data_IF_274553441923
#
_entry.id   IF_274553441923
#
_cell.length_a   1.000
_cell.length_b   1.000
_cell.length_c   1.000
_cell.angle_alpha   90.00
_cell.angle_beta   90.00
_cell.angle_gamma   90.00
#
_symmetry.space_group_name_H-M   'P 1'
#
loop_
_entity.id
_entity.type
_entity.pdbx_description
1 polymer ?
#
# COMPACT_ATOMS: atom_id res chain seq x y z
N UNK A 1 7.25 3.05 -11.60
CA UNK A 1 6.23 2.18 -11.56
C UNK A 1 4.73 2.59 -12.28
N UNK A 2 4.03 2.41 -12.90
CA UNK A 2 2.54 3.15 -13.49
C UNK A 2 1.63 2.29 -12.87
N UNK A 3 0.47 3.40 -12.69
CA UNK A 3 -1.01 2.89 -11.54
C UNK A 3 -1.05 1.35 -12.15
N UNK A 4 -1.43 1.05 -13.38
CA UNK A 4 -1.38 -0.71 -13.64
C UNK A 4 -0.54 -1.36 -12.75
N UNK A 5 0.77 -1.22 -13.12
CA UNK A 5 1.71 -1.91 -12.06
C UNK A 5 1.95 -2.11 -10.62
N UNK A 6 1.11 -0.76 -10.61
CA UNK A 6 0.93 -0.54 -8.78
C UNK A 6 -0.23 -1.54 -8.59
N UNK A 7 -1.42 -1.18 -8.93
CA UNK A 7 -2.39 -1.95 -9.03
C UNK A 7 -2.05 -3.77 -9.18
N UNK A 8 -1.28 -4.19 -9.85
CA UNK A 8 -0.87 -5.76 -9.98
C UNK A 8 -0.09 -5.94 -8.96
N UNK A 9 1.12 -4.92 -8.24
CA UNK A 9 1.76 -5.55 -7.48
C UNK A 9 0.84 -5.77 -5.99
N UNK A 10 -0.27 -5.29 -6.06
CA UNK A 10 -1.10 -5.05 -4.69
C UNK A 10 -2.05 -6.41 -4.65
N UNK A 11 -2.39 -6.76 -6.28
CA UNK A 11 -2.81 -8.01 -6.53
C UNK A 11 -1.82 -9.35 -6.10
N UNK A 12 -1.05 -9.46 -6.88
CA UNK A 12 0.28 -10.25 -5.99
C UNK A 12 0.45 -10.45 -4.89
N UNK A 13 0.66 -9.07 -4.30
CA UNK A 13 0.78 -9.05 -2.77
C UNK A 13 -0.55 -9.62 -2.48
N UNK A 14 -1.49 -9.66 -2.36
CA UNK A 14 -2.72 -10.39 -2.07
C UNK A 14 -3.23 -11.77 -1.96
N UNK A 15 -2.71 -11.99 -3.27
CA UNK A 15 -2.67 -13.87 -3.63
C UNK A 15 -1.35 -14.63 -2.46
N UNK A 16 -0.11 -13.40 -2.65
CA UNK A 16 1.03 -14.26 -1.93
C UNK A 16 0.63 -14.86 -0.34
N UNK A 17 0.06 -13.62 0.03
CA UNK A 17 -0.41 -13.93 1.44
C UNK A 17 -2.13 -14.48 1.59
N UNK A 18 -2.71 -14.17 0.58
CA UNK A 18 -3.68 -15.55 0.57
C UNK A 18 -3.36 -16.94 1.20
N UNK A 19 -2.05 -17.49 0.44
CA UNK A 19 -1.74 -18.95 0.33
C UNK A 19 -1.74 -18.80 2.11
N UNK A 20 -1.04 -18.36 2.77
CA UNK A 20 -1.00 -18.54 4.60
C UNK A 20 -2.14 -18.84 5.15
N UNK A 21 -3.10 -18.84 4.51
CA UNK A 21 -4.68 -18.56 5.36
C UNK A 21 -5.58 -20.50 4.45
N UNK A 22 -4.89 -20.55 3.68
CA UNK A 22 -5.07 -22.02 3.22
C UNK A 22 -5.61 -23.01 4.93
N UNK A 23 -6.56 -23.72 4.80
CA UNK A 23 -7.18 -25.02 6.48
C UNK A 23 -6.10 -25.53 6.25
N UNK A 24 -5.31 -26.03 5.43
CA UNK A 24 -4.20 -26.97 5.68
C UNK A 24 -2.89 -26.70 6.09
N UNK A 25 -2.79 -25.34 5.85
CA UNK A 25 -1.68 -24.46 6.21
C UNK A 25 -1.24 -23.94 7.40
N UNK A 26 -2.95 -24.04 8.08
CA UNK A 26 -3.04 -22.82 8.98
C UNK A 26 -2.05 -22.93 10.23
N UNK A 27 -1.83 -24.19 10.87
CA UNK A 27 -0.82 -24.45 11.96
C UNK A 27 0.73 -24.07 11.68
N UNK A 28 1.06 -24.64 10.28
CA UNK A 28 2.28 -24.28 10.03
C UNK A 28 2.71 -22.66 9.86
N UNK A 29 1.53 -22.11 8.95
CA UNK A 29 1.60 -20.47 8.58
C UNK A 29 1.50 -19.44 10.31
N UNK A 30 0.41 -20.42 11.11
CA UNK A 30 0.54 -19.93 12.66
C UNK A 30 2.50 -19.51 13.12
N UNK A 31 2.76 -20.51 12.97
CA UNK A 31 4.23 -20.63 13.28
C UNK A 31 5.18 -19.94 12.74
N UNK A 32 5.10 -19.89 11.28
CA UNK A 32 5.85 -19.16 10.25
C UNK A 32 6.12 -17.62 10.07
N UNK A 33 4.51 -17.58 9.72
CA UNK A 33 3.94 -15.80 9.64
C UNK A 33 4.90 -15.18 10.98
N UNK A 34 5.34 -14.87 11.96
CA UNK A 34 6.21 -13.67 12.85
C UNK A 34 7.61 -13.77 11.92
N UNK A 35 8.52 -14.89 11.30
CA UNK A 35 9.85 -15.29 11.12
C UNK A 35 9.26 -14.00 9.67
N UNK A 36 8.39 -14.86 9.24
CA UNK A 36 8.25 -13.96 7.84
C UNK A 36 7.96 -12.45 7.74
N UNK A 37 7.08 -12.04 8.55
CA UNK A 37 7.18 -10.18 8.80
C UNK A 37 8.53 -10.05 9.20
N UNK A 38 8.43 -10.66 10.21
CA UNK A 38 9.79 -10.07 11.40
C UNK A 38 11.08 -10.09 9.74
N UNK A 39 11.30 -10.63 9.09
CA UNK A 39 12.38 -10.33 8.01
C UNK A 39 12.20 -9.54 6.67
N UNK A 40 10.84 -9.73 6.31
CA UNK A 40 10.37 -8.93 5.73
C UNK A 40 10.15 -7.43 5.99
N UNK A 41 9.55 -7.30 6.88
CA UNK A 41 9.33 -5.42 7.32
C UNK A 41 10.83 -5.33 8.06
N UNK A 42 11.48 -6.16 8.64
CA UNK A 42 13.37 -5.54 8.54
C UNK A 42 13.74 -4.51 8.11
N UNK A 43 13.61 -4.76 6.42
CA UNK A 43 13.83 -3.80 5.55
C UNK A 43 13.16 -2.67 5.23
N UNK A 44 11.92 -2.51 5.81
CA UNK A 44 11.50 -1.25 5.58
C UNK A 44 11.45 -0.21 5.73
N UNK A 45 11.95 0.20 7.21
CA UNK A 45 12.64 1.42 7.53
C UNK A 45 13.80 1.73 6.62
N UNK A 46 14.78 1.08 6.06
CA UNK A 46 15.89 1.55 5.88
C UNK A 46 14.93 1.91 3.95
N UNK A 47 14.56 1.54 3.00
CA UNK A 47 13.67 1.72 2.49
C UNK A 47 12.52 3.05 2.54
N UNK A 48 11.76 3.17 3.23
CA UNK A 48 10.95 4.23 3.51
C UNK A 48 12.02 5.42 3.74
N UNK A 49 12.80 5.45 4.17
CA UNK A 49 13.78 7.08 3.76
C UNK A 49 13.31 7.48 2.17
N UNK A 50 13.18 8.73 2.87
CA UNK A 50 12.29 9.55 1.50
C UNK A 50 13.34 9.82 0.67
N UNK A 51 13.45 9.52 -0.57
CA UNK A 51 13.91 9.33 -1.76
C UNK A 51 14.43 11.04 -1.87
N UNK A 52 15.60 12.09 -1.86
CA UNK A 52 16.00 13.06 -1.95
C UNK A 52 14.96 14.46 -2.67
N UNK A 53 14.45 13.66 -3.38
CA UNK A 53 12.91 13.85 -4.75
C UNK A 53 12.14 14.46 -3.82
N UNK A 54 11.69 13.82 -2.73
CA UNK A 54 10.02 14.08 -2.57
C UNK A 54 10.14 15.51 -1.77
N UNK A 55 11.23 16.23 -0.76
CA UNK A 55 11.81 17.52 -0.63
C UNK A 55 11.47 18.71 -1.67
N UNK A 56 11.82 18.21 -2.70
CA UNK A 56 12.02 18.71 -4.57
C UNK A 56 10.88 18.76 -5.05
N UNK A 57 9.82 17.80 -5.14
CA UNK A 57 8.09 17.46 -5.06
C UNK A 57 7.85 18.27 -4.55
N UNK A 58 7.87 18.34 -3.20
CA UNK A 58 6.88 19.37 -1.98
C UNK A 58 7.15 20.79 -2.31
N UNK A 59 8.53 20.91 -2.50
CA UNK A 59 8.56 22.41 -2.65
C UNK A 59 8.41 22.94 -4.60
N UNK A 60 8.60 21.97 -5.51
CA UNK A 60 8.02 22.23 -6.69
C UNK A 60 6.53 22.38 -6.58
N UNK A 61 5.62 21.78 -6.31
CA UNK A 61 4.85 21.61 -5.90
C UNK A 61 3.84 22.88 -5.47
N UNK A 62 4.42 22.96 -4.50
CA UNK A 62 3.69 24.77 -3.66
C UNK A 62 3.98 25.47 -4.32
N UNK A 63 5.33 25.79 -5.43
CA UNK A 63 4.94 27.02 -6.30
C UNK A 63 4.61 27.46 -7.43
N UNK A 64 3.72 25.58 -7.69
CA UNK A 64 2.86 25.65 -8.76
C UNK A 64 1.59 26.17 -8.61
N UNK A 65 0.99 25.29 -7.51
CA UNK A 65 0.15 25.50 -6.94
C UNK A 65 -0.09 26.80 -6.39
N UNK A 66 0.68 27.55 -5.65
CA UNK A 66 0.75 28.85 -5.93
C UNK A 66 0.51 30.03 -6.89
N UNK A 67 0.99 29.31 -8.30
CA UNK A 67 0.88 30.34 -9.54
C UNK A 67 -0.02 29.72 -10.59
N UNK A 68 -0.58 28.74 -10.31
CA UNK A 68 -2.36 28.50 -11.19
C UNK A 68 -3.06 27.14 -10.61
N UNK A 69 -3.89 27.93 -9.97
CA UNK A 69 -5.37 27.16 -9.28
C UNK A 69 -5.43 26.30 -10.21
N UNK A 70 -5.42 25.15 -10.97
CA UNK A 70 -6.22 24.23 -11.94
C UNK A 70 -5.91 23.39 -11.27
N UNK A 71 -7.20 22.69 -11.22
CA UNK A 71 -7.76 21.56 -9.50
C UNK A 71 -7.36 20.03 -10.49
N UNK A 72 -6.61 20.10 -11.58
CA UNK A 72 -6.15 18.62 -12.38
C UNK A 72 -4.80 18.08 -11.79
N UNK A 73 -4.10 19.27 -11.18
CA UNK A 73 -2.49 18.64 -10.71
C UNK A 73 -2.79 18.37 -9.51
N UNK A 74 -3.60 18.28 -8.20
CA UNK A 74 -3.53 17.57 -7.30
C UNK A 74 -3.58 16.12 -6.97
N UNK A 75 -4.32 15.44 -7.90
CA UNK A 75 -4.83 14.04 -7.79
C UNK A 75 -3.75 13.31 -7.51
N UNK A 76 -3.01 13.21 -7.94
CA UNK A 76 -1.87 11.93 -7.90
C UNK A 76 -0.83 12.81 -6.02
N UNK A 77 -1.15 14.29 -5.97
CA UNK A 77 -0.41 13.94 -4.84
C UNK A 77 -1.38 13.70 -3.69
N UNK A 78 -2.72 13.98 -3.76
CA UNK A 78 -4.07 13.55 -3.13
C UNK A 78 -4.07 12.12 -2.70
N UNK A 79 -3.84 11.38 -3.73
CA UNK A 79 -3.83 9.76 -3.64
C UNK A 79 -2.32 9.11 -3.01
N UNK A 80 -1.45 9.17 -3.34
CA UNK A 80 0.01 9.17 -2.58
C UNK A 80 -0.28 9.52 -0.93
N UNK A 81 -0.68 10.97 -0.51
CA UNK A 81 -1.24 10.86 0.78
C UNK A 81 -2.07 9.93 1.42
N UNK A 82 -3.15 9.40 0.61
CA UNK A 82 -3.86 8.88 0.93
C UNK A 82 -3.04 7.41 1.02
N UNK A 83 -2.85 6.98 0.01
CA UNK A 83 -2.17 5.62 0.52
C UNK A 83 -1.29 5.70 2.02
N UNK A 84 -0.41 6.78 1.96
CA UNK A 84 -0.22 7.05 3.17
C UNK A 84 -0.62 6.76 4.40
N UNK A 85 -1.63 6.92 4.58
CA UNK A 85 -2.96 7.02 5.06
C UNK A 85 -3.44 5.75 6.05
N UNK A 86 -3.23 5.15 5.23
CA UNK A 86 -3.35 3.41 5.49
C UNK A 86 -2.24 3.04 6.44
N UNK A 87 -1.53 3.15 6.87
CA UNK A 87 -0.45 2.84 7.44
C UNK A 87 -0.17 2.88 8.95
N UNK A 88 -0.70 3.75 9.67
CA UNK A 88 -1.56 3.45 11.24
C UNK A 88 -2.92 2.11 11.33
N UNK A 89 -3.46 1.92 10.38
CA UNK A 89 -4.24 0.90 10.19
C UNK A 89 -4.10 -0.48 9.71
N UNK A 90 -2.33 -0.19 9.31
CA UNK A 90 -2.03 -1.32 8.90
C UNK A 90 -1.14 -2.22 9.76
N UNK A 91 -0.26 -1.05 10.61
CA UNK A 91 0.26 -1.37 11.15
C UNK A 91 0.26 -2.41 12.86
N UNK A 92 -0.64 -2.36 13.59
CA UNK A 92 -1.13 -2.82 14.16
C UNK A 92 -1.02 -4.45 13.89
N UNK A 93 -1.80 -4.99 12.56
CA UNK A 93 -1.66 -6.40 12.26
C UNK A 93 -0.12 -6.94 12.02
N UNK A 94 0.37 -5.99 11.77
CA UNK A 94 1.59 -6.24 11.31
C UNK A 94 2.75 -6.95 12.81
N UNK A 95 2.34 -5.74 13.35
CA UNK A 95 3.16 -5.86 15.40
C UNK A 95 2.37 -6.81 16.13
N UNK A 96 1.79 -7.36 15.77
CA UNK A 96 0.92 -8.45 16.05
C UNK A 96 1.18 -9.31 15.65
N UNK A 97 1.88 -9.55 14.61
CA UNK A 97 2.24 -11.05 13.86
C UNK A 97 3.31 -10.99 13.94
N UNK A 98 4.20 -10.04 14.03
CA UNK A 98 5.54 -10.13 14.28
C UNK A 98 6.17 -10.63 16.26
N UNK A 99 4.70 -10.18 16.73
CA UNK A 99 5.24 -10.37 18.08
C UNK A 99 4.62 -11.97 18.46
N UNK A 100 4.55 -12.49 17.47
CA UNK A 100 3.63 -13.49 17.59
C UNK A 100 2.40 -13.73 18.35
N UNK A 101 1.17 -13.49 17.82
CA UNK A 101 0.11 -13.45 18.43
C UNK A 101 -0.47 -14.48 18.91
N UNK A 102 0.27 -15.45 19.55
CA UNK A 102 -0.76 -16.85 20.25
C UNK A 102 -1.32 -17.71 19.33
N UNK A 103 -0.65 -17.85 18.13
CA UNK A 103 -1.18 -19.19 17.23
C UNK A 103 -2.19 -18.30 16.53
N UNK A 104 -3.10 -16.91 16.70
CA UNK A 104 -3.94 -16.04 16.07
C UNK A 104 -3.08 -15.29 15.36
N UNK A 105 -2.07 -15.45 14.39
CA UNK A 105 -1.10 -14.87 13.80
C UNK A 105 -2.11 -15.03 12.05
N UNK A 106 -2.48 -16.30 11.85
CA UNK A 106 -3.41 -16.02 10.65
C UNK A 106 -4.62 -15.26 10.54
N UNK A 107 -5.43 -15.29 11.86
CA UNK A 107 -6.48 -14.52 12.21
C UNK A 107 -5.96 -12.95 11.46
N UNK A 108 -4.90 -12.54 12.49
CA UNK A 108 -4.17 -11.34 12.26
C UNK A 108 -3.94 -11.09 10.84
N UNK A 109 -3.15 -11.89 10.02
CA UNK A 109 -3.37 -11.63 8.56
C UNK A 109 -4.50 -11.52 8.19
N UNK A 110 -5.82 -11.87 8.51
CA UNK A 110 -6.55 -11.72 7.74
C UNK A 110 -7.52 -10.26 7.80
N UNK A 111 -7.39 -10.01 9.42
CA UNK A 111 -7.36 -8.57 9.57
C UNK A 111 -6.78 -7.50 8.76
N UNK A 112 -5.79 -7.58 8.70
CA UNK A 112 -4.48 -7.05 7.42
C UNK A 112 -4.63 -7.24 6.21
N UNK A 113 -5.15 -8.25 5.34
CA UNK A 113 -5.98 -8.58 4.02
C UNK A 113 -6.76 -8.03 3.50
N UNK A 114 -8.01 -7.84 4.64
CA UNK A 114 -8.94 -6.78 4.58
C UNK A 114 -8.61 -5.75 4.00
N UNK A 115 -7.80 -5.09 5.28
CA UNK A 115 -7.32 -3.59 5.28
C UNK A 115 -6.64 -3.44 3.88
N UNK A 116 -5.90 -4.33 3.63
CA UNK A 116 -5.07 -3.72 2.03
C UNK A 116 -5.72 -4.28 0.81
N UNK A 117 -6.93 -5.15 0.73
CA UNK A 117 -8.18 -5.01 -0.28
C UNK A 117 -8.41 -3.70 -0.30
N UNK A 118 -9.50 -2.92 0.99
CA UNK A 118 -9.76 -1.54 1.19
C UNK A 118 -8.86 -0.64 0.49
N UNK A 119 -7.65 -0.50 1.37
CA UNK A 119 -6.54 0.51 0.83
C UNK A 119 -6.43 0.16 -0.98
N UNK A 120 -6.37 -1.01 -1.80
CA UNK A 120 -6.66 -0.96 -3.04
C UNK A 120 -7.32 -0.53 -3.87
N UNK A 121 -8.83 -1.05 -3.12
CA UNK A 121 -9.66 -0.56 -3.77
C UNK A 121 -10.04 0.90 -3.78
N UNK A 122 -9.29 1.52 -3.02
CA UNK A 122 -9.75 2.91 -3.15
C UNK A 122 -8.54 3.89 -3.38
N UNK A 123 -7.61 3.83 -3.29
CA UNK A 123 -6.36 4.43 -3.98
C UNK A 123 -5.49 3.91 -4.84
N UNK A 124 -5.60 2.46 -5.08
CA UNK A 124 -5.19 1.78 -6.25
C UNK A 124 -5.67 1.94 -7.15
N UNK A 125 -6.60 1.15 -7.53
CA UNK A 125 -8.32 1.27 -8.34
C UNK A 125 -8.11 2.70 -8.82
N UNK A 126 -8.91 3.54 -8.05
CA UNK A 126 -8.91 4.80 -8.33
C UNK A 126 -8.30 5.84 -8.65
N UNK A 127 -6.86 5.33 -8.64
CA UNK A 127 -5.63 6.08 -8.93
C UNK A 127 -5.74 5.77 -10.55
N UNK A 128 -5.96 4.46 -10.62
CA UNK A 128 -5.63 3.49 -12.22
C UNK A 128 -6.98 4.20 -13.04
N UNK A 129 -8.00 4.31 -12.38
CA UNK A 129 -9.68 4.69 -13.17
C UNK A 129 -9.11 6.49 -13.23
N UNK A 130 -8.34 6.92 -12.79
CA UNK A 130 -8.19 8.90 -13.02
C UNK A 130 -7.63 8.82 -13.91
N UNK A 131 -6.51 7.94 -13.81
CA UNK A 131 -5.04 8.03 -15.13
C UNK A 131 -5.65 7.30 -16.78
N UNK A 132 -6.61 6.49 -16.60
CA UNK A 132 -7.36 6.34 -18.16
C UNK A 132 -8.39 7.08 -18.03
N UNK A 133 -9.10 7.58 -17.53
CA UNK A 133 -10.17 8.59 -17.59
C UNK A 133 -9.30 10.08 -18.52
N UNK A 134 -8.18 10.48 -18.00
CA UNK A 134 -7.22 11.67 -18.29
C UNK A 134 -6.51 11.26 -19.88
N UNK A 135 -6.20 9.65 -19.75
CA UNK A 135 -5.68 9.71 -21.01
C UNK A 135 -6.91 9.38 -22.25
N UNK A 136 -7.86 9.21 -21.90
CA UNK A 136 -9.03 9.02 -22.66
C UNK A 136 -9.48 10.35 -23.28
N UNK A 137 -9.30 11.00 -22.00
CA UNK A 137 -9.74 12.58 -22.82
C UNK A 137 -8.83 13.54 -23.41
N UNK A 138 -7.90 12.83 -23.32
CA UNK A 138 -6.39 13.45 -24.14
C UNK A 138 -6.29 13.27 -25.24
N UNK A 139 -6.68 11.83 -25.97
CA UNK A 139 -7.04 11.14 -27.18
C UNK A 139 -7.98 11.65 -27.91
N UNK A 140 -9.00 12.22 -27.13
CA UNK A 140 -10.17 12.46 -27.92
C UNK A 140 -10.58 13.80 -28.18
#
# INVERSE_FOLDING_TARGET
>A
MSSTSSLWYAWDQYEQMAIFRRQELKGLSNQLLPRYFTAFFARGPARARPAPDDRLLLRGHRALLLRRPRAREGTGLSLAISHLAWAPAILPSVKAIEKDAKEKNVTQLDAWLRLHVWRSLTVDLGAWACCIIATVKLLA
#
